data_IF_892784641167
#
_entry.id   IF_892784641167
#
_cell.length_a   1.000
_cell.length_b   1.000
_cell.length_c   1.000
_cell.angle_alpha   90.00
_cell.angle_beta   90.00
_cell.angle_gamma   90.00
#
_symmetry.space_group_name_H-M   'P 1'
#
loop_
_entity.id
_entity.type
_entity.pdbx_description
1 polymer ?
#
# COMPACT_ATOMS: atom_id res chain seq x y z
N UNK A 1 -16.22 4.75 -7.04
CA UNK A 1 -15.80 4.46 -5.76
C UNK A 1 -14.26 3.58 -6.17
N UNK A 2 -13.96 2.85 -6.64
CA UNK A 2 -12.90 2.09 -7.35
C UNK A 2 -12.04 2.98 -7.49
N UNK A 3 -12.02 4.14 -8.69
CA UNK A 3 -11.25 5.36 -8.71
C UNK A 3 -10.69 6.07 -7.89
N UNK A 4 -11.66 6.24 -6.63
CA UNK A 4 -11.33 7.06 -5.61
C UNK A 4 -10.26 6.08 -4.59
N UNK A 5 -10.79 4.64 -4.80
CA UNK A 5 -9.24 4.27 -3.56
C UNK A 5 -8.19 4.24 -4.35
N UNK A 6 -7.94 3.76 -5.53
CA UNK A 6 -7.17 3.88 -6.57
C UNK A 6 -6.09 5.24 -6.69
N UNK A 7 -6.82 6.13 -5.87
CA UNK A 7 -6.06 7.85 -6.16
C UNK A 7 -5.91 7.93 -4.98
N UNK A 8 -6.44 7.37 -4.05
CA UNK A 8 -5.75 6.70 -2.37
C UNK A 8 -4.65 6.36 -1.96
N UNK A 9 -4.40 5.21 -2.69
CA UNK A 9 -3.48 4.23 -2.73
C UNK A 9 -2.41 4.72 -3.57
N UNK A 10 -2.41 5.89 -4.18
CA UNK A 10 -1.69 6.72 -5.50
C UNK A 10 -0.97 7.43 -4.09
N UNK A 11 -2.29 8.24 -3.83
CA UNK A 11 -1.68 9.58 -3.30
C UNK A 11 -0.41 8.68 -1.81
N UNK A 12 -0.94 7.96 -1.51
CA UNK A 12 -0.08 6.75 0.00
C UNK A 12 1.08 6.91 -0.90
N UNK A 13 1.45 5.85 -2.05
CA UNK A 13 2.49 5.45 -2.76
C UNK A 13 3.36 7.06 -2.89
N UNK A 14 2.83 8.20 -3.24
CA UNK A 14 3.54 9.51 -3.63
C UNK A 14 4.12 10.08 -2.38
N UNK A 15 3.86 9.84 -1.30
CA UNK A 15 3.60 10.27 0.26
C UNK A 15 4.93 9.06 0.85
N UNK A 16 4.92 7.68 0.30
CA UNK A 16 6.40 7.34 0.67
C UNK A 16 7.73 8.09 0.12
N UNK A 17 7.08 7.95 -1.13
CA UNK A 17 8.53 8.72 -1.97
C UNK A 17 8.85 9.76 -1.59
N UNK A 18 8.00 10.76 -1.14
CA UNK A 18 8.31 11.89 -1.24
C UNK A 18 9.27 12.59 -0.56
N UNK A 19 9.03 11.87 0.64
CA UNK A 19 10.69 12.32 1.94
C UNK A 19 12.20 11.69 0.74
N UNK A 20 12.17 10.54 0.11
CA UNK A 20 13.59 10.98 -0.06
C UNK A 20 13.90 11.53 -1.56
N UNK A 21 12.90 11.70 -2.18
CA UNK A 21 12.82 13.27 -2.82
C UNK A 21 13.56 14.53 -2.23
N UNK A 22 12.87 14.96 -1.40
CA UNK A 22 13.11 15.87 -0.55
C UNK A 22 14.44 15.96 0.01
N UNK A 23 14.81 14.24 0.82
CA UNK A 23 16.11 14.16 1.33
C UNK A 23 17.09 14.61 -0.03
N UNK A 24 17.21 14.21 -1.53
CA UNK A 24 18.14 14.39 -2.54
C UNK A 24 18.46 15.94 -2.98
N UNK A 25 17.09 16.49 -2.62
CA UNK A 25 17.20 18.11 -2.51
C UNK A 25 17.87 18.93 -1.64
N UNK A 26 18.51 18.26 -0.41
CA UNK A 26 18.71 18.92 0.73
C UNK A 26 17.77 19.25 1.99
N UNK A 27 16.60 19.16 1.82
CA UNK A 27 15.53 19.42 2.33
C UNK A 27 14.79 18.21 3.98
N UNK A 28 16.08 17.74 4.48
CA UNK A 28 16.16 16.95 5.69
C UNK A 28 15.04 17.11 6.60
N UNK A 29 14.92 18.48 7.34
CA UNK A 29 13.99 18.83 8.24
C UNK A 29 12.67 18.66 7.80
N UNK A 30 12.53 18.84 6.45
CA UNK A 30 10.85 18.77 5.57
C UNK A 30 10.75 16.96 5.78
N UNK A 31 11.64 16.42 5.28
CA UNK A 31 11.61 15.26 4.77
C UNK A 31 11.27 14.11 6.02
N UNK A 32 12.11 14.38 7.12
CA UNK A 32 11.43 13.49 8.32
C UNK A 32 10.65 14.17 9.44
N UNK A 33 9.49 14.77 8.74
CA UNK A 33 8.31 15.21 8.93
C UNK A 33 7.61 13.99 9.58
N UNK A 34 6.74 13.70 10.65
CA UNK A 34 5.79 12.40 10.82
C UNK A 34 4.74 12.84 9.98
N UNK A 35 4.38 13.87 9.14
CA UNK A 35 3.06 13.92 8.26
C UNK A 35 3.08 12.99 7.67
N UNK A 36 4.22 12.50 6.57
CA UNK A 36 4.38 11.99 5.67
C UNK A 36 4.09 10.22 5.53
N UNK A 37 4.54 9.93 6.88
CA UNK A 37 3.96 8.44 7.42
C UNK A 37 2.43 8.54 7.88
N UNK A 38 1.95 9.55 8.41
CA UNK A 38 1.11 9.48 9.04
C UNK A 38 -0.35 9.28 7.46
N UNK A 39 0.23 10.63 6.59
CA UNK A 39 -0.65 11.08 5.69
C UNK A 39 -0.72 9.46 4.29
N UNK A 40 0.10 8.51 4.73
CA UNK A 40 0.53 7.03 4.14
C UNK A 40 -0.44 6.25 4.70
N UNK A 41 -0.50 6.12 6.02
CA UNK A 41 -1.13 5.14 6.82
C UNK A 41 -3.07 5.67 6.73
N UNK A 42 -2.84 6.64 6.37
CA UNK A 42 -4.70 7.54 6.69
C UNK A 42 -4.77 6.93 5.16
N UNK A 43 -4.49 7.62 3.74
CA UNK A 43 -4.91 7.90 3.01
C UNK A 43 -4.90 5.85 2.08
N UNK A 44 -3.54 5.32 2.29
CA UNK A 44 -3.17 4.48 1.84
C UNK A 44 -4.60 2.70 2.71
N UNK A 45 -4.89 2.83 3.96
CA UNK A 45 -5.47 2.33 4.70
C UNK A 45 -7.16 2.85 4.02
N UNK A 46 -7.41 4.16 4.22
CA UNK A 46 -8.92 4.09 3.66
C UNK A 46 -8.84 3.88 1.86
N UNK A 47 -7.76 3.65 1.06
CA UNK A 47 -8.03 3.37 -0.25
C UNK A 47 -7.97 2.10 -0.08
N UNK A 48 -7.28 1.43 0.39
CA UNK A 48 -7.56 -0.70 0.36
C UNK A 48 -9.47 -0.81 0.98
N UNK A 49 -9.43 -0.28 2.26
CA UNK A 49 -11.27 -0.24 2.57
C UNK A 49 -12.22 0.19 1.81
N UNK A 50 -11.87 1.61 1.02
CA UNK A 50 -12.74 1.36 0.09
C UNK A 50 -12.45 0.48 -1.49
N UNK A 51 -11.49 0.01 -2.25
CA UNK A 51 -11.17 -1.12 -2.96
C UNK A 51 -12.04 -2.44 -2.04
N UNK A 52 -12.22 -2.79 -0.94
CA UNK A 52 -12.71 -3.82 -0.44
C UNK A 52 -14.18 -3.83 -0.74
N UNK A 53 -14.74 -2.95 0.07
CA UNK A 53 -15.68 -2.15 0.18
C UNK A 53 -17.11 -2.24 -1.12
N UNK A 54 -15.86 -1.52 -2.54
CA UNK A 54 -16.24 -1.84 -3.84
C UNK A 54 -16.46 -3.11 -4.25
N UNK A 55 -15.65 -3.91 -3.88
CA UNK A 55 -15.67 -5.24 -4.66
C UNK A 55 -16.57 -6.07 -3.82
N UNK A 56 -17.09 -5.97 -2.82
CA UNK A 56 -18.06 -6.37 -1.80
C UNK A 56 -19.13 -6.03 -2.30
N UNK A 57 -19.29 -4.61 -3.16
CA UNK A 57 -21.05 -4.24 -3.20
C UNK A 57 -21.05 -4.89 -4.73
N UNK A 58 -20.17 -5.18 -5.53
CA UNK A 58 -20.24 -5.31 -6.57
C UNK A 58 -20.28 -6.99 -6.78
N UNK A 59 -20.18 -7.68 -5.86
CA UNK A 59 -20.05 -9.30 -5.83
C UNK A 59 -18.86 -9.47 -6.28
N UNK A 60 -17.59 -8.91 -7.30
CA UNK A 60 -16.35 -9.15 -7.80
C UNK A 60 -15.28 -9.84 -7.01
N UNK A 61 -15.63 -9.89 -5.57
CA UNK A 61 -14.53 -10.86 -4.63
C UNK A 61 -13.47 -11.85 -5.42
N UNK A 62 -12.53 -11.50 -5.65
CA UNK A 62 -11.84 -12.55 -6.57
C UNK A 62 -10.28 -12.43 -5.01
N UNK A 63 -10.28 -13.51 -4.77
CA UNK A 63 -8.69 -14.12 -3.76
C UNK A 63 -7.77 -13.64 -4.04
N UNK A 64 -7.16 -13.78 -5.20
CA UNK A 64 -6.21 -13.34 -5.98
C UNK A 64 -5.99 -11.38 -5.77
N UNK A 65 -7.32 -10.71 -6.21
CA UNK A 65 -7.32 -9.69 -5.64
C UNK A 65 -7.23 -8.84 -4.46
N UNK A 66 -7.77 -9.89 -3.78
CA UNK A 66 -7.87 -9.47 -2.03
C UNK A 66 -6.14 -9.89 -1.69
N UNK A 67 -5.65 -10.79 -2.20
CA UNK A 67 -4.86 -11.39 -1.97
C UNK A 67 -3.31 -9.84 -2.38
N UNK A 68 -3.51 -9.40 -3.16
CA UNK A 68 -2.90 -8.05 -3.34
C UNK A 68 -3.11 -7.15 -2.81
N UNK A 69 -4.30 -6.50 -2.39
CA UNK A 69 -4.34 -5.61 -1.51
C UNK A 69 -4.06 -5.49 -0.44
N UNK A 70 -4.47 -6.76 -0.07
CA UNK A 70 -3.38 -7.31 1.90
C UNK A 70 -2.25 -7.00 1.67
N UNK A 71 -1.41 -7.25 0.36
CA UNK A 71 0.32 -7.26 0.13
C UNK A 71 0.15 -5.94 0.55
N UNK A 72 -0.24 -4.70 -0.62
CA UNK A 72 -0.18 -3.43 -0.74
C UNK A 72 -0.43 -2.84 1.28
N UNK A 73 -1.32 -3.02 1.79
CA UNK A 73 -2.26 -3.05 2.88
C UNK A 73 -0.36 -2.92 3.66
N UNK A 74 0.10 -4.07 3.85
CA UNK A 74 0.86 -4.88 5.05
C UNK A 74 2.02 -3.73 4.21
N UNK A 75 2.42 -3.66 3.02
CA UNK A 75 4.01 -2.64 3.08
C UNK A 75 3.63 -1.75 3.35
N UNK A 76 2.47 -0.55 3.14
CA UNK A 76 2.08 0.56 3.49
C UNK A 76 1.87 1.34 4.88
N UNK A 77 1.47 0.00 5.56
CA UNK A 77 1.35 0.33 7.15
C UNK A 77 2.91 -0.34 7.82
N UNK A 78 3.72 -1.43 6.72
CA UNK A 78 4.84 -1.96 7.35
C UNK A 78 6.00 -0.45 7.50
N UNK A 79 5.74 0.20 5.57
CA UNK A 79 6.76 1.40 5.93
C UNK A 79 6.46 2.85 7.01
N UNK A 80 5.07 3.11 7.08
CA UNK A 80 4.96 3.93 7.84
C UNK A 80 5.35 3.64 8.98
N UNK A 81 4.70 2.28 9.71
CA UNK A 81 5.32 2.17 11.02
C UNK A 81 6.89 2.04 11.39
N UNK A 82 7.34 2.27 10.24
CA UNK A 82 8.99 1.79 10.27
C UNK A 82 9.58 3.10 10.49
N UNK A 83 9.21 3.90 9.77
CA UNK A 83 9.49 5.51 9.84
C UNK A 83 9.13 6.15 11.23
N UNK A 84 8.02 5.05 11.87
CA UNK A 84 7.36 6.21 12.99
C UNK A 84 8.50 5.02 13.92
N UNK A 85 9.55 4.56 13.69
CA UNK A 85 10.54 3.87 14.81
C UNK A 85 9.44 2.57 15.64
N UNK A 86 8.40 2.12 15.21
CA UNK A 86 7.81 0.96 15.92
C UNK A 86 7.80 -0.59 15.74
N UNK A 87 8.85 -1.02 16.53
CA UNK A 87 9.37 -2.41 16.90
C UNK A 87 8.53 -2.80 16.33
N UNK A 88 9.84 -4.45 14.77
CA UNK A 88 8.81 -5.36 14.71
C UNK A 88 7.79 -4.71 13.38
N UNK A 89 8.25 -3.35 12.87
CA UNK A 89 7.12 -2.94 11.32
C UNK A 89 7.80 -3.74 10.30
N UNK A 90 9.36 -3.54 9.97
CA UNK A 90 10.34 -4.22 9.05
C UNK A 90 9.35 -5.55 8.64
N UNK A 91 8.74 -6.60 9.90
CA UNK A 91 8.15 -7.45 9.96
C UNK A 91 6.88 -7.88 8.51
N UNK A 92 6.52 -6.79 8.89
CA UNK A 92 4.91 -6.42 8.22
C UNK A 92 5.24 -5.93 6.76
N UNK A 93 6.25 -5.48 6.47
CA UNK A 93 7.46 -5.26 5.13
C UNK A 93 7.77 -6.13 4.40
N UNK A 94 8.30 -7.37 5.01
CA UNK A 94 8.49 -8.45 4.66
C UNK A 94 7.64 -9.32 4.24
N UNK A 95 6.44 -9.44 4.72
CA UNK A 95 5.49 -10.20 5.00
C UNK A 95 4.39 -9.85 3.55
N UNK A 96 3.95 -8.62 3.37
CA UNK A 96 3.46 -7.73 2.64
C UNK A 96 4.29 -8.09 0.93
N UNK A 97 5.83 -8.07 1.10
CA UNK A 97 6.79 -8.28 0.02
C UNK A 97 6.43 -9.91 -0.40
N UNK A 98 6.83 -10.97 0.47
CA UNK A 98 6.38 -11.95 0.01
C UNK A 98 5.30 -12.50 -0.66
N UNK A 99 4.00 -12.02 -0.05
CA UNK A 99 2.61 -11.87 -0.41
C UNK A 99 2.50 -11.77 -1.81
N UNK A 100 3.14 -10.02 -2.21
CA UNK A 100 3.47 -9.83 -3.99
C UNK A 100 4.31 -10.78 -4.60
N UNK A 101 5.46 -11.91 -4.22
CA UNK A 101 6.02 -12.78 -4.37
C UNK A 101 5.30 -14.07 -4.53
N UNK A 102 4.34 -14.27 -4.07
CA UNK A 102 3.21 -15.24 -3.88
C UNK A 102 2.14 -14.90 -5.16
N UNK A 103 1.68 -13.55 -4.78
CA UNK A 103 0.80 -13.31 -6.00
C UNK A 103 0.82 -13.11 -7.37
N UNK A 104 2.36 -13.31 -7.39
CA UNK A 104 2.92 -13.60 -8.59
C UNK A 104 3.03 -14.39 -9.41
N UNK A 105 3.43 -15.74 -8.22
CA UNK A 105 3.79 -17.29 -9.09
C UNK A 105 2.78 -17.70 -9.44
N UNK A 106 1.12 -17.45 -8.09
CA UNK A 106 0.34 -17.80 -8.69
C UNK A 106 -0.36 -18.01 -9.60
N UNK A 107 -1.22 -18.94 -10.88
CA UNK A 107 -1.52 -18.63 -12.07
C UNK A 107 -3.21 -17.91 -11.69
N UNK A 108 -3.17 -16.60 -12.04
CA UNK A 108 -4.67 -16.27 -12.45
C UNK A 108 -5.19 -17.17 -13.32
N UNK A 109 -6.61 -17.33 -13.07
CA UNK A 109 -7.27 -18.23 -13.89
C UNK A 109 -8.00 -17.25 -15.00
N UNK A 110 -7.65 -15.91 -14.67
CA UNK A 110 -8.14 -14.86 -15.61
C UNK A 110 -7.03 -14.88 -16.42
N UNK A 111 -5.86 -15.57 -16.56
CA UNK A 111 -4.85 -15.30 -18.03
C UNK A 111 -4.99 -15.64 -19.16
N UNK A 112 -5.96 -16.92 -19.63
CA UNK A 112 -6.45 -17.21 -20.22
C UNK A 112 -7.57 -17.33 -21.60
N UNK A 113 -7.85 -15.67 -21.33
CA UNK A 113 -8.51 -14.79 -22.81
C UNK A 113 -8.36 -13.31 -22.32
N UNK A 114 -7.22 -13.33 -23.02
CA UNK A 114 -7.06 -12.28 -24.52
C UNK A 114 -5.86 -12.45 -25.27
#
# INVERSE_FOLDING_TARGET
>A
MAKWGTYMILAALLAMVFPFILVAFGADLIAKNPIFPLLTLFTGGSGVVLHIIYMLKNNTINGTALLLLTSIMMIIFGYALNILAIPNAKYLLLIGTLLIAIWIIIPSKNKKER
#
